data_IF_249788234813
#
_entry.id   IF_249788234813
#
_cell.length_a   1.000
_cell.length_b   1.000
_cell.length_c   1.000
_cell.angle_alpha   90.00
_cell.angle_beta   90.00
_cell.angle_gamma   90.00
#
_symmetry.space_group_name_H-M   'P 1'
#
loop_
_entity.id
_entity.type
_entity.pdbx_description
1 polymer ?
#
# COMPACT_ATOMS: atom_id res chain seq x y z
N UNK A 1 -30.66 -7.74 31.93
CA UNK A 1 -29.41 -8.89 31.98
C UNK A 1 -29.28 -10.14 31.20
N UNK A 2 -28.13 -10.43 31.02
CA UNK A 2 -28.29 -11.81 30.37
C UNK A 2 -27.87 -12.62 31.57
N UNK A 3 -28.59 -14.02 31.06
CA UNK A 3 -27.82 -15.14 32.17
C UNK A 3 -26.25 -15.03 32.79
N UNK A 4 -25.59 -14.34 31.27
CA UNK A 4 -23.93 -14.44 31.41
C UNK A 4 -23.78 -13.49 32.74
N UNK A 5 -24.11 -12.28 32.69
CA UNK A 5 -24.41 -11.13 33.51
C UNK A 5 -24.99 -11.48 34.95
N UNK A 6 -25.87 -11.90 34.85
CA UNK A 6 -26.69 -12.17 36.45
C UNK A 6 -25.24 -13.50 37.57
N UNK A 7 -25.08 -14.47 36.00
CA UNK A 7 -23.87 -15.38 36.72
C UNK A 7 -22.54 -14.84 37.43
N UNK A 8 -22.37 -13.76 36.43
CA UNK A 8 -21.18 -13.00 37.23
C UNK A 8 -20.93 -12.24 38.13
N UNK A 9 -22.53 -11.36 38.07
CA UNK A 9 -22.51 -11.07 39.64
C UNK A 9 -22.90 -11.85 41.07
N UNK A 10 -23.69 -12.74 40.67
CA UNK A 10 -23.99 -13.89 41.82
C UNK A 10 -23.38 -14.82 42.04
N UNK A 11 -22.72 -15.84 40.95
CA UNK A 11 -21.67 -16.78 41.14
C UNK A 11 -21.98 -18.07 40.83
N UNK A 12 -23.55 -18.09 40.56
CA UNK A 12 -24.70 -19.32 40.55
C UNK A 12 -24.73 -19.78 38.78
N UNK A 13 -24.91 -21.21 38.63
CA UNK A 13 -24.99 -22.03 37.43
C UNK A 13 -25.78 -21.08 36.45
N UNK A 14 -25.47 -20.95 35.14
CA UNK A 14 -26.73 -20.95 34.49
C UNK A 14 -28.09 -21.52 34.23
N UNK A 15 -27.75 -22.85 34.32
CA UNK A 15 -28.77 -23.92 34.73
C UNK A 15 -29.89 -23.20 36.03
N UNK A 16 -28.89 -23.04 37.00
CA UNK A 16 -29.94 -22.89 37.81
C UNK A 16 -30.73 -21.74 37.76
N UNK A 17 -30.13 -20.56 36.66
CA UNK A 17 -30.50 -19.38 36.99
C UNK A 17 -32.30 -19.76 36.01
N UNK A 18 -31.70 -20.54 34.89
CA UNK A 18 -32.81 -20.83 34.13
C UNK A 18 -33.84 -21.74 34.85
N UNK A 19 -33.76 -22.00 35.83
CA UNK A 19 -34.85 -22.89 36.42
C UNK A 19 -35.70 -21.66 37.36
N UNK A 20 -34.75 -21.04 37.72
CA UNK A 20 -35.43 -19.60 38.68
C UNK A 20 -36.08 -18.38 37.94
N UNK A 21 -35.27 -18.42 36.70
CA UNK A 21 -36.37 -17.55 35.65
C UNK A 21 -36.89 -18.08 34.90
N UNK A 22 -37.48 -19.59 34.42
CA UNK A 22 -38.07 -20.16 33.46
C UNK A 22 -39.99 -19.65 33.56
N UNK A 23 -40.07 -18.63 34.58
CA UNK A 23 -41.99 -18.05 34.81
C UNK A 23 -41.51 -16.55 34.33
N UNK A 24 -40.67 -15.72 33.79
CA UNK A 24 -40.13 -14.78 33.97
C UNK A 24 -39.43 -14.59 32.56
N UNK A 25 -40.03 -14.22 31.18
CA UNK A 25 -39.58 -14.27 30.13
C UNK A 25 -38.98 -12.96 29.71
N UNK A 26 -38.00 -12.69 29.33
CA UNK A 26 -37.61 -11.38 28.48
C UNK A 26 -38.29 -11.34 27.09
N UNK A 27 -38.39 -9.47 27.19
CA UNK A 27 -39.63 -9.07 26.08
C UNK A 27 -38.61 -9.26 24.78
N UNK A 28 -38.79 -9.53 23.87
CA UNK A 28 -38.71 -10.05 22.29
C UNK A 28 -37.53 -8.14 22.16
N UNK A 29 -37.88 -7.30 22.50
CA UNK A 29 -37.23 -6.00 22.21
C UNK A 29 -35.95 -6.28 23.26
N UNK A 30 -36.05 -6.41 24.52
CA UNK A 30 -35.07 -6.68 26.02
C UNK A 30 -34.00 -8.09 25.08
N UNK A 31 -34.38 -9.08 24.77
CA UNK A 31 -33.72 -10.12 23.74
C UNK A 31 -33.05 -9.17 22.95
N UNK A 32 -33.09 -8.44 21.93
CA UNK A 32 -32.95 -7.99 21.16
C UNK A 32 -32.05 -6.98 21.39
N UNK A 33 -31.81 -6.04 22.41
CA UNK A 33 -31.11 -5.07 23.11
C UNK A 33 -29.71 -5.70 23.60
N UNK A 34 -30.03 -6.88 24.43
CA UNK A 34 -29.02 -7.73 25.03
C UNK A 34 -27.57 -8.34 24.22
N UNK A 35 -28.48 -8.64 23.21
CA UNK A 35 -27.73 -9.55 21.57
C UNK A 35 -26.67 -8.18 20.93
N UNK A 36 -27.86 -7.08 20.82
CA UNK A 36 -27.00 -6.61 20.05
C UNK A 36 -25.53 -5.26 21.10
N UNK A 37 -25.84 -5.05 22.10
CA UNK A 37 -24.87 -4.58 23.16
C UNK A 37 -24.10 -5.65 23.59
N UNK A 38 -23.02 -6.51 22.57
CA UNK A 38 -22.13 -7.59 22.89
C UNK A 38 -20.64 -6.97 22.45
N UNK A 39 -20.18 -5.94 22.75
CA UNK A 39 -19.59 -5.32 22.37
C UNK A 39 -18.10 -6.41 21.86
N UNK A 40 -17.75 -7.62 23.05
CA UNK A 40 -17.01 -8.56 23.20
C UNK A 40 -17.35 -9.30 22.29
N UNK A 41 -18.59 -9.80 21.85
CA UNK A 41 -19.06 -10.33 20.71
C UNK A 41 -18.68 -10.18 19.18
N UNK A 42 -18.99 -8.59 19.06
CA UNK A 42 -19.14 -7.72 17.90
C UNK A 42 -17.51 -8.15 17.44
N UNK A 43 -16.25 -7.90 18.83
CA UNK A 43 -15.04 -7.40 18.81
C UNK A 43 -14.06 -9.03 17.91
N UNK A 44 -14.66 -10.55 19.05
CA UNK A 44 -14.50 -11.27 18.33
C UNK A 44 -14.78 -11.80 17.10
N UNK A 45 -16.41 -10.87 16.69
CA UNK A 45 -16.53 -11.74 15.30
C UNK A 45 -15.74 -10.99 13.98
N UNK A 46 -15.12 -9.38 14.05
CA UNK A 46 -14.68 -8.68 13.71
C UNK A 46 -13.06 -9.37 13.54
N UNK A 47 -12.60 -9.80 15.00
CA UNK A 47 -11.04 -10.57 14.70
C UNK A 47 -10.88 -11.43 13.90
N UNK A 48 -12.22 -12.64 14.19
CA UNK A 48 -12.37 -14.00 12.95
C UNK A 48 -12.85 -13.80 11.79
N UNK A 49 -12.91 -12.63 11.36
CA UNK A 49 -13.43 -12.09 10.21
C UNK A 49 -12.00 -11.55 9.16
N UNK A 50 -11.04 -11.23 10.56
CA UNK A 50 -10.11 -10.02 9.89
C UNK A 50 -8.93 -11.73 9.83
N UNK A 51 -9.09 -12.19 10.75
CA UNK A 51 -7.95 -13.94 10.65
C UNK A 51 -8.48 -14.42 9.42
N UNK A 52 -9.55 -14.84 8.90
CA UNK A 52 -9.93 -15.66 8.27
C UNK A 52 -9.68 -14.90 6.48
N UNK A 53 -9.77 -13.14 6.68
CA UNK A 53 -9.46 -12.52 5.35
C UNK A 53 -7.75 -12.96 5.21
N UNK A 54 -7.23 -12.71 6.45
CA UNK A 54 -5.69 -12.62 6.41
C UNK A 54 -5.06 -13.64 5.78
N UNK A 55 -5.79 -14.74 6.69
CA UNK A 55 -5.20 -16.54 6.12
C UNK A 55 -5.33 -16.86 4.90
N UNK A 56 -6.74 -16.31 3.93
CA UNK A 56 -7.34 -15.96 2.88
C UNK A 56 -6.24 -14.98 1.85
N UNK A 57 -5.49 -13.83 2.12
CA UNK A 57 -5.15 -13.14 1.55
C UNK A 57 -3.86 -13.90 1.23
N UNK A 58 -3.19 -14.72 2.60
CA UNK A 58 -1.68 -14.87 2.35
C UNK A 58 -1.60 -16.26 2.11
N UNK A 59 -2.51 -17.25 1.74
CA UNK A 59 -2.47 -18.20 0.56
C UNK A 59 -2.68 -17.36 -1.30
N UNK A 60 -3.25 -16.81 -1.53
CA UNK A 60 -3.53 -16.24 -2.77
C UNK A 60 -2.28 -15.61 -2.79
N UNK A 61 -1.60 -15.14 -1.68
CA UNK A 61 -0.08 -14.44 -1.55
C UNK A 61 0.89 -15.37 -2.04
N UNK A 62 0.90 -16.61 -1.67
CA UNK A 62 1.89 -17.63 -1.79
C UNK A 62 1.48 -18.15 -3.27
N UNK A 63 0.59 -18.57 -3.44
CA UNK A 63 0.15 -18.89 -5.35
C UNK A 63 0.58 -17.79 -6.17
N UNK A 64 0.29 -16.72 -6.00
CA UNK A 64 0.88 -15.50 -6.76
C UNK A 64 2.81 -15.61 -6.52
N UNK A 65 3.32 -15.73 -5.82
CA UNK A 65 4.47 -16.21 -5.69
C UNK A 65 5.30 -16.85 -6.43
N UNK A 66 4.47 -18.35 -6.20
CA UNK A 66 4.67 -19.69 -7.29
C UNK A 66 4.24 -19.16 -8.87
N UNK A 67 3.41 -18.63 -8.97
CA UNK A 67 2.71 -17.94 -10.65
C UNK A 67 3.76 -17.23 -11.51
N UNK A 68 4.02 -16.17 -10.82
CA UNK A 68 4.65 -15.07 -10.76
C UNK A 68 5.92 -15.09 -11.16
N UNK A 69 6.89 -15.30 -9.89
CA UNK A 69 8.27 -15.49 -9.74
C UNK A 69 8.78 -16.86 -9.80
N UNK A 70 10.78 -16.60 -10.42
CA UNK A 70 11.50 -15.42 -10.49
C UNK A 70 10.61 -14.87 -12.08
N UNK A 71 11.02 -13.33 -12.14
CA UNK A 71 10.68 -12.89 -13.98
C UNK A 71 11.64 -13.20 -14.45
N UNK A 72 11.72 -13.42 -15.24
CA UNK A 72 12.40 -13.69 -16.77
C UNK A 72 13.14 -11.79 -17.05
N UNK A 73 13.72 -11.78 -17.78
CA UNK A 73 14.69 -10.18 -17.95
C UNK A 73 13.49 -9.72 -19.19
N UNK A 74 13.10 -10.63 -20.05
CA UNK A 74 11.44 -10.00 -20.67
C UNK A 74 10.56 -9.38 -20.25
N UNK A 75 10.14 -10.11 -19.35
CA UNK A 75 8.88 -9.84 -18.36
C UNK A 75 8.90 -8.71 -17.17
N UNK A 76 10.92 -8.64 -16.73
CA UNK A 76 10.57 -7.35 -15.67
C UNK A 76 10.70 -6.10 -16.72
N UNK A 77 11.52 -6.43 -18.12
CA UNK A 77 11.01 -5.07 -19.07
C UNK A 77 10.12 -5.19 -19.24
N UNK A 78 8.85 -5.66 -19.88
CA UNK A 78 7.66 -5.19 -19.74
C UNK A 78 6.91 -4.52 -18.82
N UNK A 79 6.90 -5.54 -17.58
CA UNK A 79 6.43 -4.98 -16.47
C UNK A 79 6.95 -3.38 -16.54
N UNK A 80 7.98 -3.13 -16.20
CA UNK A 80 8.48 -1.68 -16.30
C UNK A 80 8.17 -0.96 -17.47
N UNK A 81 8.22 -1.42 -18.47
CA UNK A 81 7.68 -0.51 -19.52
C UNK A 81 6.11 0.00 -19.38
N UNK A 82 5.41 -1.21 -18.98
CA UNK A 82 3.99 -0.65 -18.51
C UNK A 82 3.39 0.04 -17.46
N UNK A 83 4.35 -0.19 -16.55
CA UNK A 83 4.52 0.94 -15.35
C UNK A 83 4.99 2.44 -15.87
N UNK A 84 5.99 2.30 -16.58
CA UNK A 84 6.50 4.02 -17.15
C UNK A 84 5.55 4.52 -17.80
N UNK A 85 4.60 3.92 -19.02
CA UNK A 85 3.53 3.81 -19.58
C UNK A 85 2.54 4.81 -18.60
N UNK A 86 2.11 3.78 -17.55
CA UNK A 86 1.30 4.71 -16.90
C UNK A 86 1.71 5.66 -15.85
N UNK A 87 2.82 5.94 -15.23
CA UNK A 87 3.73 6.54 -13.97
C UNK A 87 4.48 7.17 -14.43
N UNK A 88 5.39 6.87 -15.50
CA UNK A 88 6.79 7.50 -15.79
C UNK A 88 6.10 8.97 -16.54
N UNK A 89 7.07 9.93 -16.15
CA UNK A 89 7.21 11.14 -16.79
C UNK A 89 7.74 11.31 -18.35
N UNK A 90 6.83 12.04 -19.22
CA UNK A 90 7.04 12.10 -21.02
C UNK A 90 7.36 13.34 -21.03
N UNK A 91 8.01 14.22 -20.06
CA UNK A 91 7.58 15.67 -20.59
C UNK A 91 9.15 15.76 -20.56
N UNK A 92 9.99 15.51 -19.90
CA UNK A 92 11.38 16.01 -20.09
C UNK A 92 12.41 15.13 -20.73
N UNK A 93 12.39 15.35 -21.82
CA UNK A 93 13.22 14.52 -23.05
C UNK A 93 15.00 14.46 -22.20
N UNK A 94 15.29 13.06 -22.28
CA UNK A 94 16.42 12.84 -21.77
C UNK A 94 16.65 12.08 -20.35
N UNK A 95 15.41 12.61 -20.10
CA UNK A 95 15.41 12.00 -18.43
C UNK A 95 14.06 10.52 -18.03
N UNK A 96 14.98 9.83 -17.86
CA UNK A 96 13.83 8.70 -17.27
C UNK A 96 13.45 9.16 -15.94
N UNK A 97 11.82 9.09 -15.40
CA UNK A 97 11.51 9.57 -14.04
C UNK A 97 10.43 8.88 -13.72
N UNK A 98 10.19 8.83 -12.68
CA UNK A 98 8.90 8.59 -11.96
C UNK A 98 8.37 9.13 -10.93
N UNK A 99 7.55 9.32 -10.34
CA UNK A 99 7.02 10.15 -9.24
C UNK A 99 5.77 9.31 -8.75
N UNK A 100 5.96 8.99 -7.58
CA UNK A 100 4.91 8.02 -6.34
C UNK A 100 5.17 8.10 -5.07
N UNK A 101 3.84 8.02 -4.45
CA UNK A 101 3.88 8.08 -3.32
C UNK A 101 4.03 6.64 -2.51
N UNK A 102 4.11 5.88 -2.92
CA UNK A 102 3.99 4.70 -2.75
C UNK A 102 5.66 3.78 -2.54
N UNK A 103 5.66 3.45 -1.41
CA UNK A 103 7.35 3.21 -1.81
C UNK A 103 7.92 1.93 -2.38
N UNK A 104 6.70 0.83 -2.30
CA UNK A 104 6.76 -0.60 -2.88
C UNK A 104 7.27 -0.20 -4.75
N UNK A 105 6.48 1.14 -5.16
CA UNK A 105 6.23 1.31 -6.81
C UNK A 105 7.51 2.08 -7.46
N UNK A 106 8.07 2.84 -6.19
CA UNK A 106 9.32 3.35 -6.16
C UNK A 106 10.79 2.58 -5.94
N UNK A 107 10.51 1.28 -5.11
CA UNK A 107 11.75 0.37 -5.02
C UNK A 107 12.04 0.02 -6.45
N UNK A 108 10.36 -0.52 -6.85
CA UNK A 108 10.52 -1.36 -8.12
C UNK A 108 11.02 -1.00 -9.12
N UNK A 109 10.39 0.44 -9.25
CA UNK A 109 11.43 1.38 -10.30
C UNK A 109 13.00 0.90 -10.63
N UNK A 110 13.09 1.78 -9.13
CA UNK A 110 15.11 1.55 -8.97
C UNK A 110 15.56 0.51 -9.52
N UNK A 111 14.78 -0.72 -9.03
CA UNK A 111 15.18 -1.97 -9.36
C UNK A 111 15.20 -2.94 -10.68
N UNK A 112 14.04 -1.96 -11.22
CA UNK A 112 13.99 -2.11 -12.87
C UNK A 112 14.76 -1.30 -13.81
N UNK A 113 15.27 -0.18 -13.13
CA UNK A 113 16.59 0.52 -13.68
C UNK A 113 18.08 0.14 -13.75
N UNK A 114 18.15 -0.66 -12.74
CA UNK A 114 19.30 -1.34 -12.66
C UNK A 114 19.49 -2.93 -12.89
N UNK A 115 18.71 -3.78 -13.20
CA UNK A 115 18.50 -4.95 -13.52
C UNK A 115 17.69 -5.28 -14.93
N UNK A 116 16.66 -4.74 -15.60
CA UNK A 116 16.67 -4.67 -16.52
C UNK A 116 16.91 -3.32 -17.44
N UNK A 117 17.32 -2.23 -17.36
CA UNK A 117 17.49 -1.47 -17.92
C UNK A 117 19.49 -0.97 -18.22
N UNK A 118 19.95 -1.95 -17.20
CA UNK A 118 21.49 -1.58 -17.05
C UNK A 118 21.97 -0.16 -16.03
N UNK A 119 21.51 0.90 -16.03
CA UNK A 119 21.57 1.76 -15.09
C UNK A 119 22.36 1.50 -13.79
N UNK A 120 23.78 2.31 -14.09
CA UNK A 120 24.61 2.24 -12.42
C UNK A 120 23.65 2.44 -11.16
N UNK A 121 23.64 2.23 -10.08
CA UNK A 121 23.03 2.49 -9.27
C UNK A 121 23.16 3.98 -8.90
N UNK A 122 24.31 4.21 -8.36
CA UNK A 122 25.00 5.91 -8.74
C UNK A 122 24.18 7.04 -9.47
N UNK A 123 23.78 6.40 -10.49
CA UNK A 123 23.07 6.83 -11.61
C UNK A 123 21.78 7.37 -11.33
N UNK A 124 21.47 6.82 -10.01
CA UNK A 124 19.88 7.15 -9.48
C UNK A 124 19.44 8.48 -8.94
N UNK A 125 18.70 8.71 -8.96
CA UNK A 125 18.73 10.01 -8.06
C UNK A 125 16.91 10.01 -7.42
N UNK A 126 17.10 10.99 -6.42
CA UNK A 126 15.62 10.64 -6.02
C UNK A 126 15.58 12.49 -5.47
N UNK A 127 14.57 13.14 -5.20
CA UNK A 127 13.57 13.95 -5.56
C UNK A 127 12.23 14.75 -4.19
N UNK A 128 12.36 14.57 -3.58
CA UNK A 128 10.91 14.64 -2.34
C UNK A 128 10.23 15.89 -2.99
N UNK A 129 8.92 15.73 -3.87
CA UNK A 129 8.23 17.05 -3.74
C UNK A 129 7.17 16.58 -2.27
N UNK A 130 7.14 18.08 -1.68
CA UNK A 130 6.84 18.17 -0.20
C UNK A 130 6.04 19.21 -0.66
N UNK A 131 4.82 19.43 0.27
CA UNK A 131 4.05 20.39 0.59
C UNK A 131 4.70 21.75 1.52
N UNK A 132 4.05 22.57 1.34
CA UNK A 132 5.28 24.12 1.89
C UNK A 132 5.07 23.59 3.58
N UNK A 133 4.29 22.80 4.55
CA UNK A 133 4.20 22.71 6.00
C UNK A 133 4.61 21.68 6.25
N UNK A 134 5.17 20.60 5.20
CA UNK A 134 5.87 19.59 5.74
C UNK A 134 7.12 19.76 6.53
N UNK A 135 7.85 18.90 6.88
CA UNK A 135 9.59 18.76 7.56
C UNK A 135 10.26 17.98 6.67
N UNK A 136 10.95 18.48 6.10
CA UNK A 136 11.74 18.15 5.26
C UNK A 136 13.01 16.89 6.27
N UNK A 137 13.16 17.18 6.49
CA UNK A 137 14.46 16.44 7.18
C UNK A 137 13.68 15.04 8.28
N UNK A 138 12.22 15.23 8.26
CA UNK A 138 11.70 13.78 8.48
C UNK A 138 11.26 13.05 7.51
N UNK A 139 10.68 13.65 6.31
CA UNK A 139 10.34 12.81 5.07
C UNK A 139 11.69 12.61 4.48
N UNK A 140 12.78 13.53 4.57
CA UNK A 140 14.07 12.86 4.28
C UNK A 140 14.43 11.34 4.66
N UNK A 141 14.10 11.52 6.27
CA UNK A 141 14.40 10.28 6.90
C UNK A 141 13.56 8.91 6.82
N UNK A 142 12.56 9.46 6.04
CA UNK A 142 11.32 8.16 5.95
C UNK A 142 11.79 7.69 4.73
N UNK A 143 11.99 8.05 3.38
CA UNK A 143 12.23 7.89 2.53
C UNK A 143 13.65 7.06 2.34
N UNK A 144 14.76 7.55 3.36
CA UNK A 144 16.03 6.96 3.85
C UNK A 144 15.40 5.40 4.21
N UNK A 145 14.99 5.18 4.72
CA UNK A 145 14.92 4.39 5.69
C UNK A 145 14.11 2.97 4.17
N UNK A 146 13.06 3.46 3.47
CA UNK A 146 12.64 2.80 2.51
C UNK A 146 13.43 2.31 1.57
N UNK A 147 14.42 3.19 0.77
CA UNK A 147 14.77 3.39 -0.56
C UNK A 147 16.11 2.73 -0.63
N UNK A 148 16.39 2.15 -1.50
CA UNK A 148 18.22 1.37 -1.23
C UNK A 148 19.28 2.15 -1.67
N UNK A 149 19.32 3.67 -1.04
CA UNK A 149 20.30 4.74 -1.97
C UNK A 149 20.73 5.64 -0.96
N UNK A 150 21.82 5.94 -1.49
CA UNK A 150 22.90 6.67 -0.91
C UNK A 150 22.51 7.89 -0.61
N UNK A 151 22.69 8.60 0.73
CA UNK A 151 22.51 10.39 1.27
C UNK A 151 22.54 11.03 -0.68
N UNK A 152 23.71 10.51 -0.87
CA UNK A 152 24.22 11.48 -2.11
C UNK A 152 23.29 11.53 -2.84
N UNK A 153 22.27 10.72 -3.22
CA UNK A 153 21.89 10.32 -4.23
C UNK A 153 20.31 11.06 -4.32
N UNK A 154 20.00 11.45 -2.95
CA UNK A 154 19.06 12.25 -2.31
C UNK A 154 19.49 14.18 -3.15
N UNK A 155 18.54 14.64 -4.10
CA UNK A 155 18.41 15.52 -4.10
C UNK A 155 17.59 16.62 -3.36
N UNK A 156 17.67 18.26 -3.30
CA UNK A 156 17.72 19.09 -2.86
C UNK A 156 15.74 18.60 -2.74
N UNK A 157 14.86 18.34 -1.88
CA UNK A 157 13.25 18.83 -1.74
C UNK A 157 12.76 19.80 -2.97
N UNK A 158 11.76 19.50 -4.00
CA UNK A 158 11.02 20.63 -4.20
C UNK A 158 10.01 20.74 -3.52
N UNK A 159 9.73 22.34 -2.94
CA UNK A 159 8.14 22.29 -2.18
C UNK A 159 6.96 23.02 -2.91
N UNK A 160 6.02 22.33 -2.98
CA UNK A 160 4.88 23.23 -3.67
C UNK A 160 4.02 24.10 -2.59
N UNK A 161 3.63 25.09 -3.56
CA UNK A 161 2.69 26.03 -2.85
C UNK A 161 1.60 25.80 -2.28
N UNK A 162 1.19 24.97 -2.78
CA UNK A 162 -0.15 24.00 -1.43
C UNK A 162 -0.09 23.87 -0.30
N UNK A 163 -0.80 23.52 0.72
CA UNK A 163 -0.07 22.96 1.54
C UNK A 163 -0.88 21.57 2.15
N UNK A 164 -0.43 20.81 2.88
CA UNK A 164 -0.97 19.06 3.06
C UNK A 164 -2.03 18.94 3.65
N UNK A 165 -2.30 20.30 4.35
CA UNK A 165 -4.26 20.23 4.75
C UNK A 165 -5.19 20.43 3.48
N UNK A 166 -4.86 20.79 2.76
CA UNK A 166 -5.81 21.29 1.45
C UNK A 166 -6.12 20.20 0.61
N UNK A 167 -5.23 18.88 1.36
CA UNK A 167 -5.50 17.95 0.24
C UNK A 167 -6.44 17.07 0.30
N UNK A 168 -7.69 16.93 -0.52
CA UNK A 168 -8.06 16.10 -0.56
C UNK A 168 -8.15 14.35 -0.23
N UNK A 169 -7.34 13.78 -1.24
CA UNK A 169 -6.67 12.54 -1.03
C UNK A 169 -5.49 12.65 -0.47
N UNK A 170 -5.48 12.32 0.92
CA UNK A 170 -4.18 12.80 1.57
C UNK A 170 -3.41 11.08 1.64
N UNK A 171 -3.44 10.20 0.81
CA UNK A 171 -2.97 8.81 0.25
C UNK A 171 -3.22 7.85 1.45
N UNK A 172 -2.44 7.03 1.55
CA UNK A 172 -2.41 5.93 2.68
C UNK A 172 -0.95 6.91 3.59
N UNK A 173 -0.10 7.21 2.24
CA UNK A 173 1.60 7.03 2.82
C UNK A 173 1.55 8.49 3.76
N UNK A 174 1.39 9.71 3.19
CA UNK A 174 1.48 10.94 4.22
C UNK A 174 2.58 11.69 3.90
N UNK A 175 3.58 11.11 3.40
CA UNK A 175 5.25 11.51 3.06
C UNK A 175 5.57 12.36 2.11
N UNK A 176 4.67 13.00 1.27
CA UNK A 176 5.03 13.65 -0.12
C UNK A 176 4.98 12.46 -1.25
N UNK A 177 5.58 13.12 -2.44
CA UNK A 177 5.47 12.30 -3.57
C UNK A 177 7.14 12.35 -3.46
N UNK A 178 7.64 11.18 -4.21
CA UNK A 178 9.14 10.59 -4.31
C UNK A 178 8.89 10.84 -5.45
N UNK A 179 10.06 11.23 -6.17
CA UNK A 179 10.36 11.72 -7.74
C UNK A 179 11.74 11.02 -8.09
N UNK A 180 11.56 9.33 -8.50
CA UNK A 180 13.12 8.78 -8.75
C UNK A 180 13.04 9.06 -10.41
N UNK A 181 14.16 9.43 -10.76
CA UNK A 181 14.89 9.62 -11.94
C UNK A 181 16.85 9.46 -12.24
N UNK A 182 16.72 9.48 -13.80
CA UNK A 182 18.26 9.19 -14.05
C UNK A 182 18.49 10.11 -15.40
N UNK A 183 19.36 10.69 -15.71
CA UNK A 183 20.24 10.83 -16.94
C UNK A 183 20.24 10.42 -17.90
N UNK A 184 19.70 10.09 -18.99
CA UNK A 184 20.44 8.76 -19.90
C UNK A 184 19.45 9.14 -20.86
N UNK A 185 19.42 10.09 -21.90
CA UNK A 185 18.46 9.89 -23.24
C UNK A 185 19.20 8.85 -24.63
N UNK A 186 19.53 7.57 -24.43
CA UNK A 186 19.71 6.74 -25.12
C UNK A 186 18.11 5.83 -24.62
N UNK A 187 18.54 5.59 -22.91
CA UNK A 187 17.46 5.00 -22.40
C UNK A 187 16.15 5.66 -22.48
N UNK A 188 16.14 7.05 -22.04
CA UNK A 188 14.44 7.63 -22.63
C UNK A 188 14.26 6.84 -23.56
N UNK A 189 14.62 7.21 -24.76
CA UNK A 189 14.65 7.12 -25.79
C UNK A 189 13.70 5.29 -26.26
N UNK A 190 14.92 4.26 -25.95
CA UNK A 190 14.69 3.40 -26.09
C UNK A 190 13.60 2.65 -24.85
N UNK A 191 12.42 3.41 -23.70
CA UNK A 191 11.56 3.38 -23.11
C UNK A 191 10.62 3.65 -23.85
N UNK A 192 10.97 5.03 -24.29
CA UNK A 192 9.51 5.77 -25.25
C UNK A 192 9.27 5.13 -26.48
N UNK A 193 10.28 4.30 -27.03
CA UNK A 193 10.25 3.53 -28.60
C UNK A 193 9.26 1.95 -27.77
N UNK A 194 9.95 1.72 -27.23
CA UNK A 194 9.22 0.27 -26.32
C UNK A 194 7.62 0.23 -26.10
N UNK A 195 7.83 1.01 -25.57
CA UNK A 195 6.53 1.75 -24.94
C UNK A 195 5.32 1.91 -26.65
N UNK A 196 6.15 2.63 -27.32
CA UNK A 196 5.32 2.60 -28.71
C UNK A 196 5.03 1.36 -29.22
N UNK A 197 5.90 0.63 -29.61
CA UNK A 197 5.81 -0.94 -30.01
C UNK A 197 4.86 -1.76 -29.35
N UNK A 198 4.45 -1.72 -28.13
CA UNK A 198 3.64 -2.70 -27.36
C UNK A 198 2.22 -2.05 -27.48
N UNK A 199 2.32 -0.16 -27.89
CA UNK A 199 0.97 0.28 -28.09
C UNK A 199 0.43 -0.12 -29.55
N UNK A 200 1.49 0.37 -30.32
CA UNK A 200 0.75 0.28 -31.92
C UNK A 200 0.85 -1.40 -32.62
N UNK A 201 1.24 -2.91 -31.55
CA UNK A 201 0.83 -3.87 -31.66
C UNK A 201 0.12 -4.49 -30.82
N UNK A 202 -0.43 -3.50 -29.91
CA UNK A 202 -1.75 -4.46 -29.31
C UNK A 202 -2.94 -5.23 -29.50
N UNK A 203 -3.33 -5.23 -31.14
CA UNK A 203 -3.82 -6.31 -31.86
C UNK A 203 -3.16 -7.58 -31.98
N UNK A 204 -2.18 -7.72 -31.82
CA UNK A 204 -1.09 -8.36 -32.13
C UNK A 204 -0.34 -9.88 -30.98
N UNK A 205 -0.84 -9.47 -29.50
CA UNK A 205 -0.59 -10.18 -28.37
C UNK A 205 -1.25 -10.61 -28.05
#
# INVERSE_FOLDING_TARGET
MSYSQIKNELGVSKSTLSIWLRNYPLSQERINELRAHNEKRIERYRETRRMQRENRLSEVYRQAVLDLLPLTKKELLLAGYLLYAGEGAKTQKGVVSLSNNNPDIIIFFISWLERACGVSKERIFIRLQLYRDMDSDKEMEYWGEKLPLAKQQYKKPYFKNSLSANITHKGEFGHGTCNVFTFNTPLFEKVMMSIKVLTDNSLRV
#
